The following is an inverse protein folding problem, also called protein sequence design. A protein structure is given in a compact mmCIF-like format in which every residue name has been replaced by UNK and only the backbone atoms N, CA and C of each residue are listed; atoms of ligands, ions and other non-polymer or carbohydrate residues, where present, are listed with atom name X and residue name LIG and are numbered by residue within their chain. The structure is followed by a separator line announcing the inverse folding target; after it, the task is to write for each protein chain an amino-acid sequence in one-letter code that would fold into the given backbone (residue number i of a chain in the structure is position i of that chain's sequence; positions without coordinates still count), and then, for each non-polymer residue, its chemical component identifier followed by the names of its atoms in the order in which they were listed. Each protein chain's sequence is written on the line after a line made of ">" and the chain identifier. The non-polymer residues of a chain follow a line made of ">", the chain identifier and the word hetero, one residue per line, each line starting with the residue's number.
data_IF_921399491527
#
_entry.id   IF_921399491527
#
_cell.length_a   1.000
_cell.length_b   1.000
_cell.length_c   1.000
_cell.angle_alpha   90.00
_cell.angle_beta   90.00
_cell.angle_gamma   90.00
#
_symmetry.space_group_name_H-M   'P 1'
#
loop_
_entity.id
_entity.type
_entity.pdbx_description
1 polymer ?
#
# COMPACT_ATOMS: atom_id res chain seq x y z
N UNK A 1 17.53 30.01 -37.23
CA UNK A 1 17.27 30.58 -36.51
C UNK A 1 16.07 30.33 -35.63
N UNK A 2 15.54 28.82 -35.26
CA UNK A 2 14.33 28.19 -34.90
C UNK A 2 13.69 29.26 -33.77
N UNK A 3 12.71 29.93 -33.95
CA UNK A 3 12.23 30.57 -32.79
C UNK A 3 11.79 29.95 -31.59
N UNK A 4 12.27 29.31 -30.50
CA UNK A 4 11.79 28.79 -29.67
C UNK A 4 10.21 29.81 -28.98
N UNK A 5 9.31 28.88 -29.86
CA UNK A 5 7.78 29.57 -29.53
C UNK A 5 7.83 28.71 -27.82
N UNK A 6 7.94 29.80 -26.85
CA UNK A 6 7.29 29.76 -25.23
C UNK A 6 5.92 29.37 -25.31
N UNK A 7 5.82 27.95 -25.70
CA UNK A 7 4.59 27.25 -25.94
C UNK A 7 4.33 27.17 -24.37
N UNK A 8 3.24 28.17 -23.76
CA UNK A 8 2.32 27.92 -22.70
C UNK A 8 1.98 26.61 -22.19
N UNK A 9 2.15 26.52 -20.97
CA UNK A 9 2.14 25.15 -20.04
C UNK A 9 0.84 25.55 -19.59
N UNK A 10 0.14 24.55 -18.95
CA UNK A 10 -1.20 24.71 -18.14
C UNK A 10 -0.54 23.38 -16.60
N UNK A 11 -0.79 23.84 -15.95
CA UNK A 11 -0.58 23.42 -14.45
C UNK A 11 -1.91 23.01 -13.78
N UNK A 12 -2.36 21.62 -13.38
CA UNK A 12 -3.69 21.49 -12.90
C UNK A 12 -2.86 20.57 -11.17
N UNK A 13 -3.81 20.79 -10.31
CA UNK A 13 -3.66 20.66 -9.13
C UNK A 13 -4.13 18.70 -9.20
N UNK A 14 -3.06 17.90 -8.18
CA UNK A 14 -3.61 16.65 -8.39
C UNK A 14 -5.01 16.40 -6.87
N UNK A 15 -6.25 17.08 -7.79
CA UNK A 15 -7.53 16.95 -7.04
C UNK A 15 -8.45 16.70 -7.78
N UNK A 16 -9.93 16.58 -7.10
CA UNK A 16 -10.73 15.34 -7.45
C UNK A 16 -11.32 15.60 -8.61
N UNK A 17 -11.62 17.18 -9.25
CA UNK A 17 -11.38 17.49 -10.50
C UNK A 17 -10.97 17.14 -11.35
N UNK A 18 -9.73 16.73 -11.45
CA UNK A 18 -8.41 16.69 -12.49
C UNK A 18 -8.29 15.59 -12.34
N UNK A 19 -8.42 14.66 -11.88
CA UNK A 19 -7.55 13.30 -11.36
C UNK A 19 -8.59 12.86 -10.66
N UNK A 20 -8.44 11.07 -10.99
CA UNK A 20 -9.08 10.20 -9.87
C UNK A 20 -8.07 9.91 -9.03
N UNK A 21 -8.30 10.31 -7.30
CA UNK A 21 -7.36 9.62 -6.05
C UNK A 21 -7.23 7.93 -5.80
N UNK A 22 -6.14 7.64 -5.94
CA UNK A 22 -5.94 6.25 -5.63
C UNK A 22 -5.79 5.95 -4.01
N UNK A 23 -6.11 5.19 -3.30
CA UNK A 23 -5.38 4.93 -2.13
C UNK A 23 -5.67 5.61 -0.90
N UNK A 24 -4.97 5.99 0.15
CA UNK A 24 -5.22 6.52 1.32
C UNK A 24 -3.85 7.87 1.32
N UNK A 25 -4.89 8.97 0.63
CA UNK A 25 -4.14 9.95 0.41
C UNK A 25 -4.53 11.41 1.45
N UNK A 26 -3.87 12.34 1.84
CA UNK A 26 -4.00 13.72 2.28
C UNK A 26 -3.67 14.98 1.39
N UNK A 27 -5.12 15.87 1.45
CA UNK A 27 -4.65 16.80 0.57
C UNK A 27 -4.93 18.46 1.36
N UNK A 28 -3.46 18.99 1.31
CA UNK A 28 -2.89 19.88 2.00
C UNK A 28 -2.18 20.91 1.16
N UNK A 29 -2.49 22.07 1.68
CA UNK A 29 -1.68 23.08 0.92
C UNK A 29 -1.52 22.86 -0.65
N UNK A 30 -2.54 22.73 -1.74
CA UNK A 30 -2.30 22.63 -2.68
C UNK A 30 -1.51 21.39 -3.45
N UNK A 31 -1.37 20.46 -2.52
CA UNK A 31 -0.57 19.15 -2.50
C UNK A 31 -1.22 17.74 -2.11
N UNK A 32 -1.24 16.89 -2.77
CA UNK A 32 -2.01 15.61 -2.91
C UNK A 32 -0.84 14.63 -1.97
N UNK A 33 -0.68 14.54 -0.67
CA UNK A 33 0.43 13.69 0.06
C UNK A 33 -0.42 12.47 -0.20
N UNK A 34 0.58 11.37 -0.63
CA UNK A 34 0.30 9.79 -1.13
C UNK A 34 0.70 9.01 0.41
N UNK A 35 -0.09 8.54 0.77
CA UNK A 35 0.66 7.70 2.43
C UNK A 35 1.14 6.38 2.26
N UNK A 36 -0.13 5.52 2.12
CA UNK A 36 0.18 4.24 2.17
C UNK A 36 0.46 3.87 0.61
N UNK A 37 0.97 2.60 0.20
CA UNK A 37 1.27 1.74 -1.05
C UNK A 37 0.40 1.85 -1.71
N UNK A 38 0.56 2.55 -2.95
CA UNK A 38 -0.29 2.24 -3.91
C UNK A 38 -1.24 3.39 -4.28
N UNK A 39 -0.90 4.68 -2.91
CA UNK A 39 -1.84 5.78 -2.82
C UNK A 39 -0.97 6.49 -4.10
N UNK A 40 -2.36 7.19 -4.53
CA UNK A 40 -1.75 7.86 -5.22
C UNK A 40 -2.95 8.90 -6.64
N UNK A 41 -2.41 9.08 -7.74
CA UNK A 41 -3.98 9.62 -8.89
C UNK A 41 -3.49 8.47 -9.75
N UNK A 42 -4.84 8.67 -10.62
CA UNK A 42 -5.06 8.50 -11.75
C UNK A 42 -5.68 9.32 -12.88
N UNK A 43 -5.42 9.37 -14.33
CA UNK A 43 -6.07 10.54 -15.26
C UNK A 43 -5.95 10.09 -16.74
N UNK A 44 -7.07 10.25 -17.18
CA UNK A 44 -7.27 10.58 -18.65
C UNK A 44 -5.96 11.95 -19.26
N UNK A 45 -5.25 11.07 -20.16
CA UNK A 45 -4.65 12.48 -21.05
C UNK A 45 -4.49 12.64 -22.74
N UNK A 46 -4.57 13.70 -23.47
CA UNK A 46 -3.98 14.38 -24.43
C UNK A 46 -3.13 15.69 -24.23
N UNK A 47 -2.55 14.64 -24.28
CA UNK A 47 -1.31 15.78 -24.37
C UNK A 47 0.25 15.57 -25.14
N UNK A 48 1.02 15.98 -25.82
CA UNK A 48 2.38 15.85 -26.14
C UNK A 48 3.06 16.40 -25.01
N UNK A 49 3.17 17.07 -24.12
CA UNK A 49 4.05 17.08 -23.42
C UNK A 49 3.56 16.75 -21.35
N UNK A 50 4.15 16.54 -20.85
CA UNK A 50 3.57 16.06 -19.21
C UNK A 50 5.22 15.74 -18.63
N UNK A 51 4.72 17.01 -17.24
CA UNK A 51 5.83 16.86 -15.79
C UNK A 51 5.22 16.44 -14.52
N UNK A 52 5.36 15.97 -13.98
CA UNK A 52 5.28 15.64 -12.59
C UNK A 52 5.70 15.83 -11.78
N UNK A 53 5.51 17.39 -10.96
CA UNK A 53 6.36 18.05 -9.57
C UNK A 53 5.77 17.03 -8.87
N UNK A 54 6.83 17.12 -7.70
CA UNK A 54 6.91 16.19 -6.38
C UNK A 54 7.33 16.51 -5.04
N UNK A 55 7.22 17.01 -4.02
CA UNK A 55 7.38 17.06 -2.84
C UNK A 55 7.95 16.02 -1.62
N UNK A 56 8.64 16.19 -1.66
CA UNK A 56 9.17 15.26 -0.68
C UNK A 56 9.03 15.94 0.90
N UNK A 57 9.03 14.43 1.80
CA UNK A 57 8.97 14.63 3.27
C UNK A 57 9.72 15.05 3.90
N UNK A 58 10.32 15.01 5.00
CA UNK A 58 11.44 15.54 6.15
C UNK A 58 12.52 14.74 5.61
N UNK A 59 12.11 13.01 5.44
CA UNK A 59 13.87 12.57 4.98
C UNK A 59 14.37 13.26 3.74
N UNK A 60 13.39 13.93 2.44
CA UNK A 60 14.40 14.15 1.72
C UNK A 60 15.14 15.30 1.83
N UNK A 61 16.03 15.74 1.20
CA UNK A 61 17.38 16.62 1.08
C UNK A 61 18.61 15.49 2.15
N UNK A 62 18.41 14.22 2.02
CA UNK A 62 19.39 13.70 2.73
C UNK A 62 20.49 13.11 1.56
N UNK A 63 21.76 13.83 1.55
CA UNK A 63 23.20 13.81 0.93
C UNK A 63 23.87 12.58 0.76
N UNK A 64 23.44 11.33 2.23
CA UNK A 64 24.37 10.04 2.27
C UNK A 64 23.30 9.31 1.31
N UNK A 65 24.38 8.07 0.95
CA UNK A 65 23.67 6.94 0.66
C UNK A 65 22.93 6.41 1.62
N UNK A 66 23.13 6.61 2.85
CA UNK A 66 22.31 5.53 4.27
C UNK A 66 21.11 6.06 3.98
N UNK A 67 20.81 7.67 3.90
CA UNK A 67 19.91 8.21 3.89
C UNK A 67 18.67 7.35 2.73
N UNK A 68 18.98 7.27 1.72
CA UNK A 68 18.33 6.68 0.17
C UNK A 68 17.32 5.96 0.48
N UNK A 69 17.89 5.03 1.28
CA UNK A 69 17.35 3.19 1.63
C UNK A 69 16.31 3.57 2.48
N UNK A 70 15.74 4.80 2.54
CA UNK A 70 14.27 4.99 3.42
C UNK A 70 13.15 5.84 2.89
N UNK A 71 13.91 6.33 1.50
CA UNK A 71 13.01 7.06 0.91
C UNK A 71 11.62 6.79 0.40
N UNK A 72 11.00 7.46 0.00
CA UNK A 72 9.57 7.08 -0.74
C UNK A 72 9.82 7.05 -2.50
N UNK A 73 9.60 6.10 -3.09
CA UNK A 73 9.64 5.64 -4.39
C UNK A 73 7.77 5.39 -4.75
N UNK A 74 8.68 6.46 -6.37
CA UNK A 74 7.38 6.67 -7.27
C UNK A 74 7.46 5.65 -8.16
N UNK A 75 6.16 5.64 -9.03
CA UNK A 75 6.36 5.57 -10.32
C UNK A 75 4.90 5.94 -11.23
N UNK A 76 5.41 6.08 -12.63
CA UNK A 76 4.17 6.74 -13.39
C UNK A 76 4.42 5.90 -14.63
N UNK A 77 3.20 5.02 -14.53
CA UNK A 77 3.04 4.16 -15.77
C UNK A 77 1.98 5.30 -16.57
N UNK A 78 2.07 5.00 -17.98
CA UNK A 78 1.23 5.70 -19.31
C UNK A 78 0.84 4.52 -19.81
N UNK A 79 -0.44 4.47 -19.69
CA UNK A 79 -1.23 3.12 -20.82
C UNK A 79 -0.84 1.82 -20.39
N UNK A 80 -0.51 2.04 -19.04
CA UNK A 80 0.19 0.43 -18.39
C UNK A 80 1.14 0.12 -18.80
N UNK A 81 2.39 1.40 -18.97
CA UNK A 81 3.93 0.99 -19.41
C UNK A 81 4.45 1.84 -18.17
N UNK A 82 5.51 1.30 -17.28
CA UNK A 82 6.34 2.33 -16.72
C UNK A 82 7.74 3.11 -17.22
N UNK A 83 6.96 4.48 -17.06
CA UNK A 83 7.67 5.40 -17.74
C UNK A 83 8.52 6.23 -16.83
N UNK A 84 8.80 5.80 -15.28
CA UNK A 84 8.89 6.64 -14.27
C UNK A 84 9.33 5.76 -13.24
N UNK A 85 10.54 5.63 -12.71
CA UNK A 85 10.95 4.70 -11.23
C UNK A 85 11.86 5.16 -10.64
N UNK A 86 11.60 6.12 -9.56
CA UNK A 86 12.43 6.82 -8.56
C UNK A 86 12.32 7.27 -7.35
N UNK A 87 13.34 7.08 -6.90
CA UNK A 87 12.87 7.68 -5.28
C UNK A 87 13.28 9.16 -5.28
N UNK A 88 12.66 9.55 -4.19
CA UNK A 88 12.09 11.16 -3.86
C UNK A 88 13.42 11.39 -2.86
N UNK A 89 14.49 12.05 -4.05
CA UNK A 89 15.84 12.82 -3.20
C UNK A 89 15.90 13.56 -2.64
N UNK A 90 15.00 14.75 -2.94
CA UNK A 90 15.16 16.30 -2.80
C UNK A 90 13.72 16.64 -2.19
N UNK A 91 13.51 17.94 -1.73
CA UNK A 91 12.51 18.19 -1.24
C UNK A 91 11.45 18.89 -2.62
N UNK A 92 12.20 19.32 -3.80
CA UNK A 92 11.33 19.68 -4.61
C UNK A 92 12.03 18.84 -5.89
N UNK A 93 11.22 17.65 -6.59
CA UNK A 93 11.85 17.55 -7.81
C UNK A 93 10.37 17.52 -8.77
N UNK A 94 10.70 18.07 -10.32
CA UNK A 94 10.02 17.67 -11.25
C UNK A 94 10.38 16.72 -12.14
N UNK A 95 10.07 15.91 -12.79
CA UNK A 95 9.81 14.65 -13.49
C UNK A 95 9.31 14.94 -15.08
N UNK A 96 9.65 15.16 -16.25
CA UNK A 96 9.40 14.63 -17.43
C UNK A 96 9.10 13.37 -18.13
N UNK A 97 7.90 13.29 -17.90
CA UNK A 97 7.65 11.84 -18.61
C UNK A 97 7.28 11.62 -19.69
N UNK A 98 7.06 12.63 -20.54
CA UNK A 98 7.08 12.64 -22.00
C UNK A 98 7.27 14.13 -22.46
N UNK A 99 8.08 14.20 -23.72
CA UNK A 99 7.67 15.42 -24.67
C UNK A 99 8.33 15.87 -25.90
N UNK A 100 6.92 14.48 -26.35
CA UNK A 100 7.19 14.34 -27.54
C UNK A 100 6.27 15.23 -28.65
N UNK A 101 6.91 14.96 -30.09
CA UNK A 101 5.82 16.04 -31.27
C UNK A 101 4.63 15.30 -31.44
N UNK A 102 4.15 14.38 -31.02
CA UNK A 102 2.75 13.71 -31.11
C UNK A 102 1.80 13.57 -30.06
N UNK A 103 0.91 14.32 -30.54
CA UNK A 103 -0.05 14.08 -28.93
C UNK A 103 -0.40 12.50 -28.21
N UNK A 104 0.50 12.27 -27.04
CA UNK A 104 -0.16 11.02 -26.59
C UNK A 104 -1.77 10.65 -25.83
N UNK A 105 -2.15 9.81 -26.35
CA UNK A 105 -3.70 9.58 -25.70
C UNK A 105 -3.60 9.17 -24.82
N UNK A 106 -4.34 8.67 -23.91
CA UNK A 106 -4.92 7.66 -23.20
C UNK A 106 -4.56 7.72 -21.11
N UNK A 107 -4.33 6.93 -20.31
CA UNK A 107 -4.39 6.59 -19.02
C UNK A 107 -2.76 6.71 -18.61
N UNK A 108 -2.95 7.98 -17.44
CA UNK A 108 -1.92 8.21 -16.77
C UNK A 108 -1.96 7.76 -14.97
N UNK A 109 -1.04 7.17 -14.96
CA UNK A 109 -1.16 6.76 -12.95
C UNK A 109 0.18 7.38 -12.29
N UNK A 110 -0.09 8.30 -11.58
CA UNK A 110 1.23 7.90 -10.27
C UNK A 110 0.80 7.99 -9.16
N UNK A 111 1.99 6.47 -8.57
CA UNK A 111 1.80 5.73 -7.51
C UNK A 111 2.62 5.86 -6.56
N UNK A 112 2.21 6.12 -5.21
CA UNK A 112 3.86 5.77 -4.11
C UNK A 112 3.61 3.93 -4.37
N UNK A 113 5.47 3.60 -4.34
CA UNK A 113 5.53 1.65 -4.30
C UNK A 113 6.31 1.09 -3.11
N UNK A 114 6.81 2.29 -2.14
CA UNK A 114 7.30 2.16 -1.05
C UNK A 114 6.00 2.61 0.23
N UNK A 115 6.50 1.51 1.28
CA UNK A 115 5.73 1.48 2.71
C UNK A 115 5.41 3.15 3.46
N UNK A 116 5.12 3.55 3.69
CA UNK A 116 4.33 4.72 4.66
C UNK A 116 5.53 5.14 6.04
N UNK A 117 5.85 3.67 6.65
CA UNK A 117 6.85 4.31 7.69
C UNK A 117 7.97 5.27 7.14
N UNK A 118 8.31 4.74 6.41
CA UNK A 118 9.96 5.03 6.20
C UNK A 118 10.03 6.79 5.19
N UNK A 119 9.24 7.16 4.46
CA UNK A 119 8.73 8.44 3.71
C UNK A 119 7.59 8.24 3.01
N UNK A 120 7.13 9.55 2.81
CA UNK A 120 5.73 10.06 1.93
C UNK A 120 6.49 10.72 1.12
N UNK A 121 5.30 11.00 -0.08
CA UNK A 121 5.83 12.00 -0.64
C UNK A 121 3.92 12.30 -1.54
N UNK A 122 4.19 13.59 -2.31
CA UNK A 122 2.91 15.06 -2.31
C UNK A 122 3.17 15.01 -3.65
N UNK A 123 2.61 14.97 -4.48
CA UNK A 123 1.86 15.67 -6.20
C UNK A 123 1.78 16.77 -5.81
N UNK A 124 2.77 18.17 -6.28
CA UNK A 124 2.25 19.46 -6.40
C UNK A 124 1.33 19.73 -7.63
N UNK A 125 2.09 19.13 -8.81
CA UNK A 125 1.57 19.56 -9.64
C UNK A 125 1.60 18.39 -11.24
N UNK A 126 0.45 18.46 -12.15
CA UNK A 126 0.63 17.98 -13.41
C UNK A 126 0.78 18.88 -14.66
N UNK A 127 2.00 18.69 -14.99
CA UNK A 127 2.12 20.41 -16.17
C UNK A 127 2.13 19.54 -17.34
N UNK A 128 1.12 20.36 -18.39
CA UNK A 128 0.75 19.77 -19.77
C UNK A 128 1.23 21.09 -20.83
N UNK A 129 1.21 20.78 -21.78
CA UNK A 129 1.11 21.97 -22.97
C UNK A 129 0.66 22.55 -23.12
N UNK A 130 -0.19 23.62 -23.58
CA UNK A 130 -1.41 24.80 -23.71
C UNK A 130 -2.23 24.07 -24.21
N UNK A 131 -2.08 23.28 -25.06
CA UNK A 131 -3.43 22.34 -25.54
C UNK A 131 -3.53 21.02 -25.38
N UNK A 132 -3.04 20.84 -23.93
CA UNK A 132 -3.35 19.50 -23.42
C UNK A 132 -4.12 19.41 -22.33
N UNK A 133 -4.83 18.15 -21.95
CA UNK A 133 -6.07 17.84 -21.24
C UNK A 133 -5.81 16.66 -20.58
N UNK A 134 -6.49 17.02 -19.56
CA UNK A 134 -6.65 16.27 -18.39
C UNK A 134 -8.07 16.06 -17.72
N UNK A 135 -8.55 14.75 -17.60
CA UNK A 135 -9.66 14.41 -16.82
C UNK A 135 -9.59 13.31 -16.01
N UNK A 136 -10.05 12.74 -14.78
CA UNK A 136 -10.51 11.72 -14.06
C UNK A 136 -10.65 10.81 -14.50
N UNK A 137 -9.97 9.13 -14.42
CA UNK A 137 -10.66 7.91 -14.71
C UNK A 137 -12.12 7.69 -13.94
N UNK A 138 -12.48 7.01 -14.60
CA UNK A 138 -13.89 6.28 -14.24
C UNK A 138 -13.39 5.71 -12.85
N UNK A 139 -14.71 5.69 -11.64
CA UNK A 139 -14.03 4.92 -10.69
C UNK A 139 -13.86 3.05 -10.90
N UNK A 140 -13.53 2.17 -9.77
CA UNK A 140 -14.01 0.72 -10.43
C UNK A 140 -14.90 0.25 -9.93
N UNK A 141 -15.64 -0.69 -10.48
CA UNK A 141 -17.15 -1.37 -9.67
C UNK A 141 -16.78 -1.54 -8.28
N UNK A 142 -15.42 -2.51 -7.97
CA UNK A 142 -15.45 -2.97 -6.35
C UNK A 142 -14.17 -2.25 -6.26
N UNK A 143 -13.89 -2.69 -4.79
CA UNK A 143 -13.33 -1.41 -3.76
C UNK A 143 -13.01 -2.63 -2.93
N UNK A 144 -11.71 -2.82 -2.50
CA UNK A 144 -10.74 -3.83 -1.96
C UNK A 144 -10.14 -3.08 -0.65
N UNK A 145 -10.06 -3.34 0.40
CA UNK A 145 -8.87 -2.97 1.49
C UNK A 145 -8.42 -3.93 1.97
N UNK A 146 -7.12 -3.90 1.74
CA UNK A 146 -5.98 -4.72 2.49
C UNK A 146 -5.58 -4.26 3.64
N UNK A 147 -5.52 -5.24 4.43
CA UNK A 147 -4.46 -4.70 5.84
C UNK A 147 -3.55 -5.93 6.02
N UNK A 148 -2.02 -5.25 6.19
CA UNK A 148 -1.17 -6.33 6.41
C UNK A 148 0.25 -5.51 6.92
N UNK A 149 1.45 -6.42 6.56
CA UNK A 149 2.44 -6.03 6.80
C UNK A 149 3.57 -6.26 5.84
N UNK A 150 4.69 -6.76 6.12
CA UNK A 150 5.80 -6.33 5.00
C UNK A 150 5.42 -7.24 3.46
N UNK A 151 4.70 -8.66 3.63
CA UNK A 151 4.09 -9.42 3.04
C UNK A 151 3.39 -8.81 2.03
N UNK A 152 2.26 -8.16 2.69
CA UNK A 152 1.55 -6.74 1.80
C UNK A 152 2.24 -5.90 1.04
N UNK A 153 3.03 -5.51 1.87
CA UNK A 153 4.00 -4.28 1.05
C UNK A 153 5.14 -4.76 -0.21
N UNK A 154 5.07 -5.86 -0.06
CA UNK A 154 6.19 -6.59 -1.34
C UNK A 154 7.51 -6.00 -1.18
N UNK A 155 7.88 -6.21 0.41
CA UNK A 155 8.94 -5.63 1.08
C UNK A 155 9.94 -6.76 0.23
N UNK A 156 11.27 -5.39 -0.31
CA UNK A 156 12.75 -6.38 -0.77
C UNK A 156 12.34 -7.34 -2.19
N UNK A 157 11.37 -7.03 -2.53
CA UNK A 157 10.88 -8.08 -3.38
C UNK A 157 11.63 -8.26 -4.79
N UNK A 158 12.14 -7.18 -5.20
CA UNK A 158 13.38 -6.86 -6.18
C UNK A 158 14.74 -7.40 -5.94
N UNK A 159 14.79 -7.93 -4.40
CA UNK A 159 16.34 -8.27 -4.42
C UNK A 159 15.85 -10.12 -3.83
N UNK A 160 16.31 -10.87 -5.00
CA UNK A 160 16.33 -12.40 -4.48
C UNK A 160 17.55 -12.60 -3.78
N UNK A 161 17.83 -12.02 -3.18
CA UNK A 161 19.28 -12.75 -2.18
C UNK A 161 18.46 -12.72 -0.76
N UNK A 162 18.28 -13.43 -0.45
CA UNK A 162 17.99 -13.87 1.34
C UNK A 162 18.49 -13.14 2.54
N UNK A 163 19.57 -13.05 2.38
CA UNK A 163 20.82 -12.03 2.77
C UNK A 163 20.87 -11.24 2.77
N UNK A 164 20.75 -9.97 2.00
CA UNK A 164 20.50 -8.72 2.04
C UNK A 164 19.17 -7.95 2.87
N UNK A 165 19.78 -6.83 3.11
CA UNK A 165 18.84 -6.12 3.76
C UNK A 165 17.73 -5.59 2.92
N UNK A 166 16.96 -4.70 3.69
CA UNK A 166 15.69 -4.05 3.30
C UNK A 166 16.13 -2.81 2.75
N UNK A 167 15.49 -2.62 1.34
CA UNK A 167 15.75 -0.91 0.87
C UNK A 167 14.30 -0.72 0.31
N UNK A 168 14.22 0.78 0.45
CA UNK A 168 12.72 1.47 -0.18
C UNK A 168 13.12 1.08 -1.42
N UNK A 169 14.01 0.96 -2.18
CA UNK A 169 14.74 0.39 -3.59
C UNK A 169 14.14 -0.23 -4.45
N UNK A 170 14.03 -1.73 -3.51
CA UNK A 170 13.82 -2.73 -3.98
C UNK A 170 12.44 -3.39 -3.17
N UNK A 171 11.88 -2.40 -2.33
CA UNK A 171 10.42 -2.76 -2.40
C UNK A 171 9.52 -2.40 -3.59
N UNK A 172 8.63 -3.12 -3.90
CA UNK A 172 7.43 -2.83 -5.21
C UNK A 172 6.00 -3.71 -4.80
N UNK A 173 5.23 -2.62 -3.98
CA UNK A 173 3.45 -3.08 -3.86
C UNK A 173 3.55 -3.59 -4.67
N UNK A 174 3.21 -3.26 -6.19
CA UNK A 174 2.51 -3.96 -7.69
C UNK A 174 3.03 -5.42 -7.78
N UNK A 175 4.23 -5.54 -7.13
CA UNK A 175 4.43 -7.53 -7.08
C UNK A 175 3.70 -8.45 -6.22
N UNK A 176 3.70 -7.58 -5.03
CA UNK A 176 2.45 -8.11 -4.33
C UNK A 176 1.36 -8.94 -4.38
N UNK A 177 0.82 -9.66 -3.46
CA UNK A 177 -0.13 -10.67 -4.30
C UNK A 177 -1.25 -9.22 -3.32
N UNK A 178 -1.61 -8.28 -3.48
CA UNK A 178 -2.62 -7.83 -2.53
C UNK A 178 -2.92 -6.74 -3.88
N UNK A 179 -1.75 -6.25 -4.62
CA UNK A 179 -1.78 -5.46 -5.70
C UNK A 179 -1.76 -6.23 -7.15
N UNK A 180 -1.56 -7.21 -7.05
CA UNK A 180 -1.90 -8.39 -7.98
C UNK A 180 -3.01 -9.10 -8.02
N UNK A 181 -4.07 -8.90 -6.76
CA UNK A 181 -5.40 -9.78 -6.71
C UNK A 181 -6.43 -8.59 -6.90
N UNK A 182 -6.28 -7.67 -6.67
CA UNK A 182 -6.66 -6.02 -6.96
C UNK A 182 -7.02 -5.54 -8.45
N UNK A 183 -6.17 -5.74 -8.92
CA UNK A 183 -6.05 -5.66 -10.42
C UNK A 183 -6.44 -6.74 -11.12
N UNK A 184 -6.14 -7.90 -10.90
CA UNK A 184 -7.36 -9.18 -11.45
C UNK A 184 -8.36 -9.71 -11.45
N UNK A 185 -9.34 -8.49 -10.58
CA UNK A 185 -10.56 -8.08 -10.17
C UNK A 185 -10.68 -6.58 -10.51
N UNK A 186 -10.23 -5.97 -11.22
CA UNK A 186 -11.02 -4.87 -11.84
C UNK A 186 -11.12 -4.12 -10.62
N UNK A 187 -10.50 -4.19 -9.18
CA UNK A 187 -11.04 -3.25 -8.00
C UNK A 187 -10.35 -1.78 -7.71
N UNK A 188 -11.06 -0.91 -7.49
CA UNK A 188 -9.47 -0.04 -6.57
C UNK A 188 -9.36 -0.66 -5.46
N UNK A 189 -8.59 0.14 -4.93
CA UNK A 189 -7.98 -0.50 -3.50
C UNK A 189 -7.36 0.37 -2.60
N UNK A 190 -7.27 -0.13 -1.35
CA UNK A 190 -6.07 0.29 -0.50
C UNK A 190 -5.12 -0.68 0.08
N UNK A 191 -3.81 -0.46 0.51
CA UNK A 191 -3.06 -1.65 1.20
C UNK A 191 -2.62 -0.32 2.51
N UNK A 192 -3.25 -1.13 3.43
CA UNK A 192 -2.88 -0.71 4.86
C UNK A 192 -2.14 -1.69 5.38
N UNK A 193 -0.70 -1.25 5.04
CA UNK A 193 0.40 -1.94 5.39
C UNK A 193 1.68 -1.55 5.88
N UNK A 194 2.45 -2.19 6.62
CA UNK A 194 3.47 -1.36 7.35
C UNK A 194 4.34 -2.77 7.84
N UNK A 195 5.34 -2.82 7.48
CA UNK A 195 6.69 -3.77 7.74
C UNK A 195 7.27 -4.50 8.91
N UNK A 196 7.42 -4.97 9.51
CA UNK A 196 7.03 -5.93 10.80
C UNK A 196 6.13 -5.53 11.67
N UNK A 197 4.91 -5.35 11.49
CA UNK A 197 3.93 -4.86 12.35
C UNK A 197 2.81 -5.76 12.15
N UNK A 198 2.64 -5.96 13.91
CA UNK A 198 1.49 -7.01 14.31
C UNK A 198 0.33 -6.37 14.75
N UNK A 199 -0.46 -7.37 15.26
CA UNK A 199 -2.00 -6.95 16.40
C UNK A 199 -1.96 -6.75 17.49
N UNK A 200 -0.81 -7.76 18.11
CA UNK A 200 -0.46 -7.51 19.91
C UNK A 200 0.95 -7.09 19.42
N UNK A 201 1.54 -7.40 18.98
CA UNK A 201 3.35 -7.64 18.96
C UNK A 201 4.16 -7.02 17.37
N UNK A 202 4.49 -6.23 17.12
CA UNK A 202 5.53 -6.01 16.25
C UNK A 202 6.33 -7.29 16.26
N UNK A 203 7.23 -7.36 15.09
CA UNK A 203 8.62 -8.25 15.10
C UNK A 203 9.14 -7.85 16.31
N UNK A 204 9.85 -9.10 16.97
CA UNK A 204 10.95 -8.84 18.01
C UNK A 204 12.12 -10.38 17.82
N UNK A 205 13.10 -9.80 17.85
CA UNK A 205 14.59 -11.27 18.18
C UNK A 205 14.08 -11.90 19.44
N UNK A 206 13.20 -11.29 20.50
CA UNK A 206 13.42 -12.18 21.79
C UNK A 206 11.80 -12.09 22.03
N UNK A 207 11.45 -13.54 22.18
CA UNK A 207 10.13 -13.56 22.39
C UNK A 207 9.49 -13.35 23.64
N UNK A 208 10.11 -12.56 24.78
CA UNK A 208 10.14 -12.51 26.12
C UNK A 208 10.20 -11.25 26.19
N UNK A 209 10.11 -10.30 25.14
CA UNK A 209 10.08 -8.85 24.81
C UNK A 209 8.60 -8.75 23.72
N UNK A 210 7.55 -7.67 24.40
CA UNK A 210 6.50 -7.97 23.58
C UNK A 210 7.14 -6.26 22.55
N UNK A 211 6.96 -5.95 21.15
CA UNK A 211 6.69 -4.62 20.76
C UNK A 211 5.52 -4.43 20.56
N UNK A 212 4.78 -3.42 21.62
CA UNK A 212 3.60 -2.69 21.84
C UNK A 212 3.93 -1.35 20.65
N UNK A 213 4.78 -0.73 20.01
CA UNK A 213 5.04 0.37 19.32
C UNK A 213 4.31 -0.04 18.00
N UNK A 214 4.30 -1.17 17.39
CA UNK A 214 4.30 -1.52 16.16
C UNK A 214 2.70 -2.61 16.01
N UNK A 215 2.28 -1.99 16.28
CA UNK A 215 0.71 -2.15 16.39
C UNK A 215 -0.59 -1.61 15.14
N UNK A 216 -0.75 -2.42 14.18
CA UNK A 216 -1.72 -2.24 13.02
C UNK A 216 -2.48 -1.53 13.82
N UNK A 217 -3.56 -2.10 14.53
CA UNK A 217 -4.88 -1.76 15.54
C UNK A 217 -5.06 -0.49 15.76
N UNK A 218 -3.81 0.09 15.87
CA UNK A 218 -3.50 1.59 16.83
C UNK A 218 -3.79 2.75 15.86
N UNK A 219 -3.48 2.26 14.41
CA UNK A 219 -3.08 2.97 13.60
C UNK A 219 -4.27 3.23 12.40
N UNK A 220 -4.99 2.33 12.56
CA UNK A 220 -6.04 1.41 11.85
C UNK A 220 -6.78 3.03 10.93
N UNK A 221 -7.58 3.61 12.15
CA UNK A 221 -8.21 4.76 12.53
C UNK A 221 -7.53 5.77 12.26
N UNK A 222 -6.18 5.82 11.88
CA UNK A 222 -5.79 6.92 11.47
C UNK A 222 -5.36 7.03 10.32
N UNK A 223 -4.82 8.08 9.51
CA UNK A 223 -4.55 8.36 8.16
C UNK A 223 -3.01 7.43 8.02
N UNK A 224 -2.00 6.81 8.82
CA UNK A 224 -1.33 5.98 9.22
C UNK A 224 -0.24 6.06 10.07
N UNK A 225 1.40 5.67 9.54
CA UNK A 225 2.06 5.80 10.96
C UNK A 225 3.30 6.55 10.03
N UNK A 226 4.28 7.55 10.19
CA UNK A 226 5.62 7.79 9.53
C UNK A 226 6.41 7.80 10.47
N UNK A 227 7.89 7.80 10.29
CA UNK A 227 8.83 8.19 11.00
C UNK A 227 9.29 9.64 10.64
N UNK A 228 8.56 10.10 9.48
CA UNK A 228 9.03 11.86 9.15
C UNK A 228 7.72 13.07 9.04
N UNK A 229 7.78 13.60 8.85
CA UNK A 229 6.98 14.82 8.74
C UNK A 229 6.45 15.27 7.30
N UNK A 230 5.81 16.22 7.42
CA UNK A 230 5.45 17.14 6.19
C UNK A 230 4.65 17.90 6.34
N UNK A 231 5.29 18.91 5.65
CA UNK A 231 4.82 20.67 6.29
C UNK A 231 4.41 20.52 7.76
N UNK A 232 5.70 20.26 8.61
CA UNK A 232 5.13 20.39 10.18
C UNK A 232 3.98 19.11 11.16
N UNK A 233 3.31 18.45 10.03
CA UNK A 233 2.36 17.76 10.52
C UNK A 233 2.95 16.33 10.54
N UNK A 234 2.37 15.55 11.33
CA UNK A 234 2.68 14.03 11.86
C UNK A 234 1.80 13.33 10.84
N UNK A 235 1.78 12.04 10.15
CA UNK A 235 0.71 11.22 9.41
C UNK A 235 -0.28 10.39 10.68
N UNK A 236 0.16 10.08 11.70
CA UNK A 236 -0.67 9.73 12.81
C UNK A 236 -1.05 10.18 13.55
N UNK A 237 -0.94 11.27 13.70
CA UNK A 237 -1.97 12.35 14.36
C UNK A 237 -3.47 13.24 13.47
N UNK A 238 -3.18 12.48 12.37
CA UNK A 238 -4.52 13.07 11.60
C UNK A 238 -5.36 11.69 11.49
N UNK A 239 -6.70 12.04 11.74
CA UNK A 239 -7.80 10.99 12.18
C UNK A 239 -7.77 10.54 9.85
N UNK A 240 -8.08 8.87 9.67
CA UNK A 240 -8.86 8.99 8.49
C UNK A 240 -10.05 9.33 8.57
N UNK A 241 -10.59 9.39 7.32
CA UNK A 241 -12.07 9.79 6.92
C UNK A 241 -12.70 8.37 5.89
N UNK A 242 -13.24 7.23 6.94
CA UNK A 242 -13.55 6.29 5.92
C UNK A 242 -14.39 6.31 4.99
N UNK A 243 -15.08 7.50 5.13
CA UNK A 243 -16.13 7.97 4.07
C UNK A 243 -15.78 8.14 2.27
N UNK A 244 -13.61 8.46 2.54
CA UNK A 244 -13.47 8.65 1.08
C UNK A 244 -13.17 7.18 0.84
N UNK A 245 -13.13 5.77 1.03
CA UNK A 245 -12.73 4.48 0.55
C UNK A 245 -13.78 3.90 1.33
N UNK A 246 -14.69 3.31 0.84
CA UNK A 246 -15.91 2.16 1.70
C UNK A 246 -15.98 1.33 0.69
N UNK A 247 -14.77 0.05 1.31
CA UNK A 247 -14.90 -1.50 0.61
C UNK A 247 -15.55 -2.78 0.94
N UNK A 248 -15.98 -2.79 -0.63
CA UNK A 248 -16.77 -3.95 -0.30
C UNK A 248 -15.83 -5.29 0.28
N UNK A 249 -14.73 -5.46 0.37
CA UNK A 249 -13.94 -6.54 0.33
C UNK A 249 -13.08 -6.22 1.57
N UNK A 250 -12.51 -6.69 2.45
CA UNK A 250 -11.34 -6.05 3.26
C UNK A 250 -10.92 -7.42 3.35
N UNK A 251 -9.45 -7.51 3.10
CA UNK A 251 -8.61 -8.96 3.77
C UNK A 251 -7.63 -8.33 4.25
N UNK A 252 -7.66 -9.23 5.64
CA UNK A 252 -6.41 -9.50 6.53
C UNK A 252 -5.64 -9.83 6.21
N UNK A 253 -4.32 -9.95 6.46
CA UNK A 253 -2.85 -10.89 6.71
C UNK A 253 -2.30 -10.06 7.50
N UNK A 254 -2.32 -10.59 8.77
CA UNK A 254 -1.81 -10.20 10.16
C UNK A 254 -1.37 -11.18 11.18
N UNK A 255 -0.67 -11.93 11.67
CA UNK A 255 -0.03 -12.61 12.79
C UNK A 255 1.32 -13.22 12.84
N UNK A 256 2.29 -12.64 11.25
CA UNK A 256 2.98 -13.46 11.32
C UNK A 256 4.22 -12.75 12.03
N UNK A 257 4.07 -11.16 12.46
CA UNK A 257 5.07 -10.54 13.33
C UNK A 257 4.92 -10.98 14.82
N UNK A 258 3.19 -11.24 14.90
CA UNK A 258 2.79 -11.44 16.55
C UNK A 258 3.43 -12.54 16.70
N UNK A 259 3.67 -13.80 15.44
CA UNK A 259 3.93 -15.15 16.33
C UNK A 259 5.58 -15.16 16.52
N UNK A 260 6.46 -14.07 16.43
CA UNK A 260 8.13 -13.60 17.03
C UNK A 260 7.84 -13.65 18.28
N UNK A 261 6.81 -12.84 18.68
CA UNK A 261 6.33 -12.88 20.29
C UNK A 261 5.76 -14.22 21.10
N UNK A 262 4.68 -14.61 19.99
CA UNK A 262 3.83 -16.02 21.22
C UNK A 262 4.44 -17.29 21.16
N UNK A 263 5.78 -17.13 19.57
CA UNK A 263 6.45 -18.54 19.88
C UNK A 263 6.09 -20.03 20.47
N UNK A 264 4.88 -20.05 20.30
CA UNK A 264 3.57 -21.35 20.99
C UNK A 264 3.42 -21.07 22.47
N UNK A 265 3.42 -19.96 22.82
CA UNK A 265 3.23 -19.81 24.46
C UNK A 265 1.70 -19.84 24.49
N UNK A 266 0.77 -20.58 25.19
CA UNK A 266 -0.35 -20.84 24.78
C UNK A 266 -1.00 -19.71 25.63
N UNK A 267 -0.44 -18.82 25.93
CA UNK A 267 -1.13 -17.50 27.17
C UNK A 267 -0.88 -16.60 25.98
N UNK A 268 0.39 -16.35 25.50
CA UNK A 268 0.21 -15.63 24.67
C UNK A 268 -0.42 -15.36 23.06
N UNK A 269 -0.94 -16.76 22.93
CA UNK A 269 -1.68 -17.12 21.55
C UNK A 269 -3.36 -16.69 21.86
N UNK A 270 -3.63 -16.88 23.42
CA UNK A 270 -4.85 -16.83 23.67
C UNK A 270 -5.25 -14.99 23.71
N UNK A 271 -4.07 -14.22 24.04
CA UNK A 271 -3.66 -12.94 24.08
C UNK A 271 -3.96 -12.45 22.43
N UNK A 272 -3.03 -13.12 21.90
CA UNK A 272 -3.39 -12.58 20.48
C UNK A 272 -5.26 -12.93 19.93
N UNK A 273 -5.54 -14.02 19.92
CA UNK A 273 -6.80 -14.37 19.64
C UNK A 273 -7.98 -13.28 20.18
N UNK A 274 -7.57 -12.91 21.90
CA UNK A 274 -8.57 -11.75 22.31
C UNK A 274 -8.72 -10.50 21.12
N UNK A 275 -7.11 -9.77 21.30
CA UNK A 275 -6.94 -8.74 20.66
C UNK A 275 -7.34 -8.85 18.79
N UNK A 276 -7.02 -9.61 18.01
CA UNK A 276 -7.45 -9.94 16.76
C UNK A 276 -9.40 -9.71 16.47
N UNK A 277 -9.94 -10.29 17.92
CA UNK A 277 -10.97 -10.45 17.48
C UNK A 277 -11.75 -8.82 17.72
N UNK A 278 -11.04 -8.28 18.97
CA UNK A 278 -11.29 -6.88 18.93
C UNK A 278 -11.13 -5.58 17.68
N UNK A 279 -10.12 -6.45 17.06
CA UNK A 279 -9.58 -5.75 16.15
C UNK A 279 -10.58 -5.77 14.71
N UNK A 280 -10.96 -7.20 14.74
CA UNK A 280 -12.23 -7.49 13.76
C UNK A 280 -13.64 -6.34 13.92
N UNK A 281 -13.97 -6.27 15.06
CA UNK A 281 -14.63 -5.39 16.02
C UNK A 281 -14.70 -3.94 15.27
N UNK A 282 -13.40 -3.33 15.49
CA UNK A 282 -12.72 -1.90 15.16
C UNK A 282 -12.93 -1.97 13.84
N UNK A 283 -12.63 -2.75 12.73
CA UNK A 283 -12.65 -3.15 11.40
C UNK A 283 -14.22 -2.74 10.39
N UNK A 284 -15.09 -4.05 11.56
CA UNK A 284 -16.16 -3.96 10.50
C UNK A 284 -17.19 -2.49 11.41
N UNK A 285 -16.94 -2.30 12.38
CA UNK A 285 -17.30 -0.83 12.94
C UNK A 285 -17.26 0.32 11.73
N UNK A 286 -16.02 0.44 11.64
CA UNK A 286 -15.48 1.23 10.02
C UNK A 286 -15.95 1.41 8.69
N UNK A 287 -16.45 -0.36 8.46
CA UNK A 287 -17.15 -0.50 7.35
C UNK A 287 -17.96 -1.68 7.12
N UNK A 288 -19.01 -1.17 7.93
CA UNK A 288 -20.51 -2.26 8.04
C UNK A 288 -20.75 -3.11 6.88
N UNK A 289 -20.41 -3.04 5.80
CA UNK A 289 -20.86 -3.58 4.96
C UNK A 289 -20.01 -4.59 4.13
N UNK A 290 -18.85 -4.18 4.46
CA UNK A 290 -17.42 -4.87 3.63
C UNK A 290 -17.53 -6.63 4.21
N UNK A 291 -17.14 -7.71 3.46
CA UNK A 291 -16.87 -9.19 3.64
C UNK A 291 -15.18 -9.40 4.12
N UNK A 292 -15.00 -9.82 4.99
CA UNK A 292 -13.62 -9.55 5.78
C UNK A 292 -13.33 -11.05 5.38
N UNK A 293 -11.96 -11.20 4.80
CA UNK A 293 -10.98 -12.15 4.41
C UNK A 293 -10.23 -12.38 5.83
N UNK A 294 -9.94 -12.84 6.48
CA UNK A 294 -8.43 -12.96 7.36
C UNK A 294 -7.97 -14.40 6.94
N UNK A 295 -6.41 -14.08 6.82
CA UNK A 295 -5.77 -14.59 5.77
C UNK A 295 -4.37 -14.84 6.40
N UNK A 296 -3.31 -15.82 6.93
CA UNK A 296 -1.93 -16.53 7.28
C UNK A 296 -1.59 -17.28 6.17
N UNK A 297 -0.28 -17.70 6.13
CA UNK A 297 0.63 -18.01 5.32
C UNK A 297 1.63 -17.26 4.97
N UNK A 298 2.08 -17.56 3.69
CA UNK A 298 3.32 -17.12 2.85
C UNK A 298 4.45 -17.56 3.74
N UNK A 299 4.75 -16.66 4.69
CA UNK A 299 6.36 -16.48 5.66
C UNK A 299 6.12 -17.93 7.02
N UNK A 300 4.95 -18.64 7.23
CA UNK A 300 4.92 -19.48 7.86
C UNK A 300 2.93 -19.16 8.62
N UNK A 301 2.04 -19.91 9.14
CA UNK A 301 1.20 -20.48 9.52
C UNK A 301 0.70 -20.75 11.13
N UNK A 302 2.09 -20.86 12.09
CA UNK A 302 1.82 -21.03 13.63
C UNK A 302 0.40 -20.56 14.45
N UNK A 303 0.36 -19.06 13.60
CA UNK A 303 -1.08 -18.68 14.40
C UNK A 303 -2.42 -18.84 13.63
N UNK A 304 -2.09 -19.51 12.82
CA UNK A 304 -3.49 -19.75 11.64
C UNK A 304 -4.39 -20.06 12.66
N UNK A 305 -4.33 -21.29 13.26
CA UNK A 305 -5.24 -21.35 14.32
C UNK A 305 -5.43 -20.44 15.25
N UNK A 306 -4.97 -19.83 15.42
CA UNK A 306 -5.59 -18.35 16.99
C UNK A 306 -6.27 -17.48 16.12
N UNK A 307 -5.64 -17.48 14.70
CA UNK A 307 -7.42 -16.47 13.57
C UNK A 307 -8.87 -17.10 13.70
N UNK A 308 -8.28 -18.27 12.90
CA UNK A 308 -9.58 -19.42 13.54
C UNK A 308 -10.61 -19.25 14.62
N UNK A 309 -9.92 -19.57 15.93
CA UNK A 309 -10.11 -19.10 17.07
C UNK A 309 -11.30 -17.74 16.95
N UNK A 310 -10.46 -16.77 16.71
CA UNK A 310 -10.51 -15.26 16.48
C UNK A 310 -11.84 -14.91 15.73
N UNK A 311 -11.94 -15.65 14.91
CA UNK A 311 -12.89 -15.09 13.71
C UNK A 311 -14.29 -16.17 14.09
N UNK A 312 -14.26 -17.26 14.94
CA UNK A 312 -14.91 -17.97 15.54
C UNK A 312 -15.85 -16.95 16.65
N UNK A 313 -14.91 -16.71 17.60
CA UNK A 313 -14.98 -16.08 18.69
C UNK A 313 -16.19 -14.49 17.87
N UNK A 314 -15.74 -13.95 17.21
CA UNK A 314 -16.32 -12.86 16.31
C UNK A 314 -17.70 -13.01 16.00
N UNK A 315 -17.85 -14.08 15.16
CA UNK A 315 -19.20 -14.94 14.41
C UNK A 315 -19.86 -15.01 15.30
N UNK A 316 -19.61 -15.35 16.52
CA UNK A 316 -20.33 -15.69 17.73
C UNK A 316 -21.22 -15.04 18.44
N UNK A 317 -20.26 -14.06 18.48
CA UNK A 317 -20.72 -12.95 19.52
C UNK A 317 -21.52 -11.87 18.83
N UNK A 318 -21.41 -11.64 17.10
CA UNK A 318 -21.95 -10.99 16.46
C UNK A 318 -23.03 -11.29 15.96
N UNK A 319 -23.20 -12.58 15.80
CA UNK A 319 -24.36 -13.31 14.93
C UNK A 319 -24.09 -12.94 13.64
N UNK A 320 -22.77 -13.08 12.87
CA UNK A 320 -22.46 -12.28 11.62
C UNK A 320 -22.21 -13.51 10.78
N UNK A 321 -22.29 -13.56 9.25
CA UNK A 321 -21.32 -14.76 8.36
C UNK A 321 -20.68 -14.15 7.54
N UNK A 322 -20.25 -12.83 7.05
CA UNK A 322 -19.89 -12.08 6.22
C UNK A 322 -17.81 -12.08 6.63
N UNK A 323 -17.02 -12.96 6.96
CA UNK A 323 -16.10 -12.96 7.35
C UNK A 323 -15.48 -14.92 6.69
N UNK A 324 -14.93 -14.73 6.06
CA UNK A 324 -14.30 -15.89 5.50
C UNK A 324 -12.46 -16.01 6.16
N UNK A 325 -12.47 -17.56 6.29
CA UNK A 325 -10.49 -17.43 6.21
C UNK A 325 -10.10 -17.94 5.10
N UNK A 326 -8.68 -17.34 5.01
CA UNK A 326 -8.22 -17.80 3.52
C UNK A 326 -6.81 -17.92 4.08
N UNK A 327 -6.35 -19.41 3.81
CA UNK A 327 -5.13 -20.39 4.60
C UNK A 327 -4.39 -20.31 3.51
N UNK A 328 -2.98 -19.14 2.90
CA UNK A 328 -2.11 -19.20 2.38
C UNK A 328 -0.95 -20.08 2.27
N UNK A 329 -0.40 -20.67 1.44
CA UNK A 329 0.58 -22.01 1.37
C UNK A 329 2.03 -20.96 1.84
N UNK A 330 2.74 -21.66 2.16
CA UNK A 330 3.83 -20.87 2.57
C UNK A 330 5.02 -20.99 1.66
N UNK A 331 5.56 -20.15 1.77
CA UNK A 331 6.55 -20.02 0.37
C UNK A 331 7.55 -21.01 0.50
N UNK A 332 8.42 -21.56 -0.80
CA UNK A 332 9.26 -22.67 -1.25
C UNK A 332 10.42 -21.85 -1.88
N UNK A 333 11.30 -22.93 -1.18
CA UNK A 333 12.84 -22.01 -1.46
C UNK A 333 12.84 -22.21 -3.47
N UNK A 334 11.95 -22.85 -4.42
CA UNK A 334 12.17 -23.08 -5.38
C UNK A 334 10.96 -22.10 -6.03
N UNK A 335 10.95 -20.95 -5.53
CA UNK A 335 10.08 -20.33 -5.54
C UNK A 335 11.20 -18.87 -5.82
N UNK A 336 12.12 -19.21 -5.18
CA UNK A 336 13.12 -17.72 -4.96
C UNK A 336 12.71 -17.34 -3.13
N UNK A 337 13.36 -16.42 -2.76
CA UNK A 337 13.38 -16.16 -1.59
C UNK A 337 14.02 -14.52 -1.89
N UNK A 338 13.42 -13.70 -1.26
CA UNK A 338 13.71 -12.21 -2.03
C UNK A 338 14.88 -12.03 -0.06
N UNK A 339 14.70 -10.44 -0.05
CA UNK A 339 15.09 -9.73 0.54
C UNK A 339 14.96 -10.04 1.88
N UNK A 340 16.22 -10.46 2.75
CA UNK A 340 15.78 -11.08 4.35
C UNK A 340 14.63 -12.00 4.66
N UNK A 341 14.66 -12.67 4.12
CA UNK A 341 14.22 -14.11 3.96
C UNK A 341 12.02 -13.92 3.38
N UNK A 342 12.16 -12.64 2.97
CA UNK A 342 10.83 -12.49 1.82
C UNK A 342 10.43 -13.04 1.11
N UNK A 343 8.68 -12.97 0.90
CA UNK A 343 8.59 -14.06 -0.57
C UNK A 343 8.22 -13.37 -1.63
N UNK A 344 9.16 -14.21 -2.52
CA UNK A 344 9.51 -13.81 -4.24
C UNK A 344 8.16 -13.20 -4.28
N UNK A 345 8.21 -12.57 -6.12
CA UNK A 345 7.18 -12.44 -7.20
C UNK A 345 6.23 -13.55 -7.19
N UNK A 346 6.87 -14.48 -7.86
CA UNK A 346 6.50 -15.91 -7.95
C UNK A 346 5.71 -16.53 -6.56
N UNK A 347 5.75 -15.99 -5.45
CA UNK A 347 5.13 -16.93 -4.61
C UNK A 347 4.21 -15.95 -4.17
N UNK A 348 4.23 -14.53 -4.16
CA UNK A 348 3.10 -13.56 -3.93
C UNK A 348 2.39 -14.11 -5.64
N UNK A 349 2.74 -14.33 -6.67
CA UNK A 349 1.78 -14.63 -7.49
C UNK A 349 0.81 -15.66 -7.17
N UNK A 350 1.57 -16.95 -6.59
CA UNK A 350 0.18 -18.17 -6.16
C UNK A 350 -0.58 -17.71 -5.43
N UNK A 351 0.07 -17.16 -4.15
CA UNK A 351 -1.26 -16.45 -2.99
C UNK A 351 -2.11 -15.41 -3.56
N UNK A 352 -2.07 -14.59 -4.69
CA UNK A 352 -3.00 -13.99 -5.21
C UNK A 352 -3.78 -14.37 -6.28
N UNK A 353 -3.03 -15.44 -6.68
CA UNK A 353 -4.10 -16.62 -7.53
C UNK A 353 -4.90 -17.52 -6.48
N UNK A 354 -5.23 -17.80 -5.18
CA UNK A 354 -5.46 -18.35 -4.24
C UNK A 354 -6.60 -17.31 -3.61
N UNK A 355 -6.12 -16.04 -3.57
CA UNK A 355 -7.12 -15.50 -2.77
C UNK A 355 -8.08 -14.70 -4.07
N UNK A 356 -7.85 -14.39 -5.60
CA UNK A 356 -8.98 -14.33 -6.52
C UNK A 356 -9.93 -15.03 -6.53
N UNK A 357 -9.58 -16.42 -6.33
CA UNK A 357 -10.79 -17.31 -6.47
C UNK A 357 -11.42 -17.32 -5.21
N UNK A 358 -10.98 -17.44 -4.26
CA UNK A 358 -11.42 -16.79 -2.74
C UNK A 358 -12.86 -16.27 -3.12
N UNK A 359 -12.04 -14.93 -3.46
CA UNK A 359 -13.10 -13.42 -3.16
C UNK A 359 -14.07 -13.76 -4.35
N UNK A 360 -13.74 -14.26 -5.50
CA UNK A 360 -15.14 -14.50 -6.89
C UNK A 360 -15.99 -15.68 -6.58
N UNK A 361 -15.46 -16.79 -5.78
CA UNK A 361 -16.46 -17.74 -4.89
C UNK A 361 -17.55 -17.10 -4.25
N UNK A 362 -16.69 -16.28 -3.41
CA UNK A 362 -17.98 -15.69 -2.22
C UNK A 362 -18.51 -14.81 -2.76
N UNK A 363 -17.98 -13.46 -3.10
CA UNK A 363 -18.39 -12.26 -4.01
C UNK A 363 -19.56 -12.41 -5.33
N UNK A 364 -19.56 -13.40 -5.83
CA UNK A 364 -19.55 -13.63 -7.45
C UNK A 364 -19.38 -12.68 -8.13
N UNK A 365 -18.03 -12.70 -8.00
CA UNK A 365 -17.44 -11.25 -9.17
C UNK A 365 -17.36 -12.02 -10.37
#
# INVERSE_FOLDING_TARGET
>A
MASSSNEKEINYLADETNVRILGRTYFHNNILWMIYLSSGIEFNISANKLYISIKGDSAANVESSEGQISLARIIVNVNGERKLDELILHQDQTFKIFDEQNIIEGVVQVIKISEVAHSIAGIKSITVNSNGKISPTQPKQHRIEFIGDSITCGYGIEDLNPLNKFTTKTEDCTKAYAYKTATALNADFNLVSISGWGVISGFTPDPNVKNEIKLIPKYYIKLGFCNNSFEGKCVQDIDWNFEKFVPDVIVINLGTNDNSYCNGDKTKIEEFVNEYTKFLNVVKDKNPNAYIFCSLGIMGDQLYSGIENAVKKYKEANKVENISLVHFDTQLEEDGIAANKHPSEKTNEKAAKKLIEEIKNKMKW
#
